data_IF_430350708810
#
_entry.id   IF_430350708810
#
_cell.length_a   1.000
_cell.length_b   1.000
_cell.length_c   1.000
_cell.angle_alpha   90.00
_cell.angle_beta   90.00
_cell.angle_gamma   90.00
#
_symmetry.space_group_name_H-M   'P 1'
#
loop_
_entity.id
_entity.type
_entity.pdbx_description
1 polymer ?
#
# COMPACT_ATOMS: atom_id res chain seq x y z
N UNK A 1 7.04 -4.63 17.98
CA UNK A 1 5.69 -5.13 17.25
C UNK A 1 6.11 -6.39 16.12
N UNK A 2 4.95 -6.66 15.16
CA UNK A 2 5.16 -7.45 14.32
C UNK A 2 4.98 -6.93 13.04
N UNK A 3 4.87 -6.91 11.78
CA UNK A 3 4.01 -6.73 10.75
C UNK A 3 2.99 -7.73 10.42
N UNK A 4 1.88 -7.51 10.51
CA UNK A 4 1.12 -8.66 9.99
C UNK A 4 -0.09 -8.39 9.09
N UNK A 5 0.49 -9.56 8.19
CA UNK A 5 -0.61 -9.74 6.63
C UNK A 5 -1.81 -10.61 6.80
N UNK A 6 -3.23 -10.01 6.59
CA UNK A 6 -4.13 -11.40 6.51
C UNK A 6 -4.59 -11.79 5.42
N UNK A 7 -4.30 -12.73 5.09
CA UNK A 7 -4.72 -13.32 3.51
C UNK A 7 -5.94 -14.57 3.69
N UNK A 8 -6.90 -14.92 2.81
CA UNK A 8 -7.57 -16.12 2.79
C UNK A 8 -6.99 -17.26 1.75
N UNK A 9 -6.46 -17.93 2.23
CA UNK A 9 -5.93 -19.50 1.32
C UNK A 9 -6.59 -20.49 1.77
N UNK A 10 -7.18 -21.20 0.48
CA UNK A 10 -8.01 -22.48 1.06
C UNK A 10 -9.00 -22.27 1.68
N UNK A 11 -9.64 -21.21 1.27
CA UNK A 11 -11.04 -20.69 1.91
C UNK A 11 -11.14 -20.65 3.23
N UNK A 12 -9.67 -20.43 4.44
CA UNK A 12 -9.25 -20.11 5.70
C UNK A 12 -8.31 -18.52 5.69
N UNK A 13 -8.88 -17.86 6.67
CA UNK A 13 -7.71 -16.89 6.79
C UNK A 13 -6.48 -17.28 7.62
N UNK A 14 -5.79 -17.03 6.74
CA UNK A 14 -4.57 -17.25 7.25
C UNK A 14 -3.54 -15.53 7.66
N UNK A 15 -2.83 -15.66 8.88
CA UNK A 15 -2.56 -14.12 9.35
C UNK A 15 -0.60 -14.95 8.98
N UNK A 16 -0.03 -14.18 7.89
CA UNK A 16 1.43 -13.82 8.00
C UNK A 16 2.03 -12.63 8.57
N UNK A 17 3.19 -13.41 9.17
CA UNK A 17 3.80 -12.36 10.32
C UNK A 17 5.15 -12.15 9.83
N UNK A 18 5.58 -10.70 9.92
CA UNK A 18 7.45 -10.74 10.13
C UNK A 18 7.55 -10.40 11.29
N UNK A 19 8.85 -9.79 10.98
CA UNK A 19 9.62 -8.95 12.24
C UNK A 19 9.22 -7.40 12.18
N UNK A 20 8.92 -6.55 12.88
CA UNK A 20 9.46 -5.37 12.54
C UNK A 20 10.37 -4.83 11.29
N UNK A 21 9.99 -3.88 10.79
CA UNK A 21 10.85 -2.91 9.52
C UNK A 21 11.92 -2.16 10.38
N UNK A 22 13.35 -2.66 10.13
CA UNK A 22 14.46 -1.84 10.54
C UNK A 22 15.12 -0.67 9.67
N UNK A 23 16.11 -0.14 9.96
CA UNK A 23 15.97 1.52 9.70
C UNK A 23 16.21 1.22 7.46
N UNK A 24 16.90 0.35 7.40
CA UNK A 24 16.97 0.31 5.77
C UNK A 24 16.28 -0.17 5.31
N UNK A 25 15.28 -1.16 5.73
CA UNK A 25 13.64 -1.51 4.71
C UNK A 25 12.88 -0.16 5.31
N UNK A 26 13.06 0.92 6.09
CA UNK A 26 12.72 2.13 6.09
C UNK A 26 12.67 2.75 5.13
N UNK A 27 14.43 2.79 4.62
CA UNK A 27 14.89 3.57 3.37
C UNK A 27 14.50 3.43 1.61
N UNK A 28 14.00 2.27 2.38
CA UNK A 28 13.47 1.14 0.93
C UNK A 28 12.08 1.27 0.80
N UNK A 29 11.43 2.17 2.10
CA UNK A 29 10.13 1.92 1.82
C UNK A 29 10.03 3.71 0.93
N UNK A 30 10.92 4.48 1.83
CA UNK A 30 10.96 6.33 1.47
C UNK A 30 11.26 5.92 -0.30
N UNK A 31 11.75 5.39 -0.43
CA UNK A 31 12.43 5.37 -2.44
C UNK A 31 11.27 4.88 -2.95
N UNK A 32 11.14 3.87 -2.40
CA UNK A 32 9.56 3.30 -3.13
C UNK A 32 8.25 4.64 -2.72
N UNK A 33 8.05 4.93 -1.87
CA UNK A 33 6.88 5.98 -1.94
C UNK A 33 7.00 6.98 -3.06
N UNK A 34 8.45 7.36 -3.24
CA UNK A 34 9.00 8.40 -4.34
C UNK A 34 8.94 7.95 -5.49
N UNK A 35 8.67 6.49 -5.64
CA UNK A 35 8.53 5.49 -6.92
C UNK A 35 6.86 5.58 -7.37
N UNK A 36 6.33 5.61 -6.46
CA UNK A 36 4.69 6.12 -6.65
C UNK A 36 4.33 7.45 -6.78
N UNK A 37 5.50 8.34 -6.33
CA UNK A 37 5.31 9.77 -6.60
C UNK A 37 5.46 10.32 -8.23
N UNK A 38 6.55 9.70 -8.83
CA UNK A 38 6.75 10.02 -10.40
C UNK A 38 5.60 9.51 -11.03
N UNK A 39 5.43 7.90 -10.53
CA UNK A 39 3.82 7.35 -11.22
C UNK A 39 2.77 8.75 -11.78
N UNK A 40 2.22 9.19 -10.21
CA UNK A 40 1.29 10.52 -9.75
C UNK A 40 1.60 11.37 -10.67
N UNK A 41 2.83 11.65 -10.74
CA UNK A 41 3.69 13.24 -11.29
C UNK A 41 3.54 12.65 -13.23
N UNK A 42 3.35 11.54 -13.41
CA UNK A 42 3.24 11.16 -15.26
C UNK A 42 2.25 11.70 -15.40
N UNK A 43 0.82 11.19 -14.52
CA UNK A 43 -0.33 11.88 -14.85
C UNK A 43 -0.73 13.66 -14.85
N UNK A 44 -0.12 14.17 -13.81
CA UNK A 44 -0.30 15.35 -13.89
C UNK A 44 0.38 16.27 -15.32
N UNK A 45 1.74 15.61 -15.71
CA UNK A 45 2.13 15.79 -16.68
C UNK A 45 1.19 15.82 -18.47
N UNK A 46 0.56 14.25 -17.95
CA UNK A 46 -0.07 13.98 -18.74
C UNK A 46 -1.22 15.05 -19.25
N UNK A 47 -2.10 15.41 -17.89
CA UNK A 47 -3.19 16.03 -17.88
C UNK A 47 -2.76 18.07 -18.21
N UNK A 48 -1.12 18.26 -18.12
CA UNK A 48 -0.84 19.18 -18.43
C UNK A 48 -0.72 19.50 -19.84
N UNK A 49 0.18 18.71 -20.57
CA UNK A 49 0.43 18.56 -22.25
C UNK A 49 -0.71 18.56 -23.20
N UNK A 50 -2.04 18.52 -22.86
CA UNK A 50 -3.15 18.67 -23.48
C UNK A 50 -4.52 18.80 -22.57
N UNK A 51 -4.65 20.01 -22.06
CA UNK A 51 -5.76 20.66 -21.69
C UNK A 51 -6.76 20.61 -21.96
N UNK A 52 -6.96 19.94 -23.22
CA UNK A 52 -8.59 19.71 -24.04
C UNK A 52 -8.95 18.18 -24.15
N UNK A 53 -7.73 17.31 -23.39
CA UNK A 53 -8.02 15.41 -23.52
C UNK A 53 -8.47 15.19 -22.48
N UNK A 54 -9.57 14.70 -22.11
CA UNK A 54 -10.03 14.02 -20.70
C UNK A 54 -9.25 13.11 -20.79
N UNK A 55 -8.28 13.26 -19.64
CA UNK A 55 -6.66 11.75 -19.18
C UNK A 55 -8.16 11.05 -18.00
N UNK A 56 -7.48 9.92 -17.88
CA UNK A 56 -8.69 8.86 -17.10
C UNK A 56 -7.34 8.65 -16.05
N UNK A 57 -7.59 8.80 -14.52
CA UNK A 57 -6.22 8.40 -13.87
C UNK A 57 -6.54 7.35 -13.48
N UNK A 58 -7.51 5.92 -14.15
CA UNK A 58 -7.72 4.93 -13.81
C UNK A 58 -6.25 4.06 -14.35
N UNK A 59 -5.51 3.83 -15.09
CA UNK A 59 -4.65 2.89 -15.97
C UNK A 59 -3.07 3.66 -14.69
N UNK A 60 -3.07 4.87 -13.86
CA UNK A 60 -2.41 5.51 -12.98
C UNK A 60 -2.33 4.77 -11.89
N UNK A 61 -3.54 4.99 -11.42
CA UNK A 61 -4.37 4.09 -10.25
C UNK A 61 -3.69 2.67 -10.31
N UNK A 62 -4.05 2.05 -11.18
CA UNK A 62 -3.96 0.39 -11.68
C UNK A 62 -2.35 0.48 -11.27
N UNK A 63 -1.66 0.82 -11.66
CA UNK A 63 -0.04 0.91 -12.10
C UNK A 63 0.62 0.55 -10.37
N UNK A 64 -0.13 2.09 -9.70
CA UNK A 64 0.09 2.27 -8.15
C UNK A 64 -0.33 1.31 -7.59
N UNK A 65 -1.04 0.71 -7.73
CA UNK A 65 -2.03 -0.53 -6.88
C UNK A 65 -1.03 -1.86 -7.17
N UNK A 66 -0.68 -2.17 -8.40
CA UNK A 66 -0.44 -3.41 -8.43
C UNK A 66 1.36 -3.14 -7.84
N UNK A 67 1.96 -2.02 -7.99
CA UNK A 67 3.08 -1.93 -7.37
C UNK A 67 3.52 -1.81 -5.82
N UNK A 68 2.24 -1.44 -5.08
CA UNK A 68 1.57 -1.70 -3.84
C UNK A 68 2.42 -3.03 -3.54
N UNK A 69 1.22 -3.78 -4.06
CA UNK A 69 1.11 -5.17 -4.29
C UNK A 69 2.36 -5.98 -4.27
N UNK A 70 3.20 -5.50 -5.58
CA UNK A 70 4.31 -6.07 -5.30
C UNK A 70 5.25 -5.88 -4.22
N UNK A 71 5.26 -5.10 -3.99
CA UNK A 71 6.20 -4.36 -2.77
C UNK A 71 6.13 -5.03 -1.43
N UNK A 72 4.43 -5.33 -1.08
CA UNK A 72 3.86 -6.25 0.23
C UNK A 72 4.65 -7.75 -0.05
N UNK A 73 4.57 -8.25 -1.43
CA UNK A 73 4.49 -9.26 -1.96
C UNK A 73 6.27 -9.79 -1.10
N UNK A 74 7.17 -8.72 -1.68
CA UNK A 74 8.44 -8.52 -1.59
C UNK A 74 9.05 -8.61 0.37
N UNK A 75 8.23 -7.81 0.59
CA UNK A 75 8.45 -7.68 1.89
C UNK A 75 8.31 -8.65 3.10
N UNK A 76 7.78 -9.91 2.43
CA UNK A 76 7.14 -11.20 2.93
C UNK A 76 7.44 -11.93 2.39
N UNK A 77 7.85 -11.79 1.53
CA UNK A 77 8.90 -13.29 0.94
C UNK A 77 10.06 -14.16 1.85
N UNK A 78 11.08 -13.57 1.98
CA UNK A 78 11.94 -14.18 3.21
C UNK A 78 11.30 -14.78 4.60
N UNK A 79 9.88 -14.30 4.53
CA UNK A 79 9.15 -14.88 5.56
C UNK A 79 8.21 -15.92 5.87
N UNK A 80 7.13 -15.49 4.95
CA UNK A 80 5.92 -16.52 4.82
C UNK A 80 5.76 -16.41 3.12
N UNK A 81 5.96 -16.69 2.32
CA UNK A 81 6.13 -16.27 0.64
C UNK A 81 4.58 -16.32 0.42
N UNK A 82 4.37 -15.58 -0.56
CA UNK A 82 3.14 -15.39 -1.55
C UNK A 82 2.79 -14.72 -2.50
N UNK A 83 1.90 -15.36 -3.39
CA UNK A 83 2.25 -14.50 -5.20
C UNK A 83 1.41 -13.35 -4.91
N UNK A 84 1.34 -12.35 -5.72
CA UNK A 84 0.75 -11.72 -6.21
C UNK A 84 -1.14 -11.90 -6.69
N UNK A 85 -0.93 -13.14 -7.08
CA UNK A 85 -2.57 -13.62 -7.09
C UNK A 85 -3.01 -14.44 -5.96
N UNK A 86 -2.60 -14.86 -5.38
CA UNK A 86 -3.02 -14.84 -3.73
C UNK A 86 -3.75 -13.67 -2.72
N UNK A 87 -2.52 -13.15 -3.14
CA UNK A 87 -3.17 -10.95 -2.47
C UNK A 87 -4.20 -10.62 -2.76
N UNK A 88 -4.33 -10.72 -4.02
CA UNK A 88 -5.26 -10.22 -4.82
C UNK A 88 -6.59 -11.02 -4.72
N UNK A 89 -6.64 -12.48 -4.56
CA UNK A 89 -7.77 -13.57 -4.84
C UNK A 89 -8.21 -13.68 -3.07
N UNK A 90 -7.04 -13.48 -1.98
CA UNK A 90 -7.29 -13.94 -0.71
C UNK A 90 -7.94 -12.32 0.11
N UNK A 91 -8.13 -11.26 -0.46
CA UNK A 91 -8.57 -10.02 -0.02
C UNK A 91 -10.25 -9.76 -1.14
N UNK A 92 -11.01 -9.06 0.26
CA UNK A 92 -12.15 -8.92 -0.40
C UNK A 92 -11.86 -7.77 -1.05
N UNK A 93 -12.21 -7.17 -2.53
CA UNK A 93 -12.25 -6.41 -3.26
C UNK A 93 -12.67 -4.42 -2.40
N UNK A 94 -13.31 -4.43 -1.76
CA UNK A 94 -13.67 -3.78 -0.57
C UNK A 94 -13.05 -2.89 0.56
N UNK A 95 -12.09 -4.29 0.58
CA UNK A 95 -11.05 -3.99 1.74
C UNK A 95 -9.36 -4.00 1.37
N UNK A 96 -8.96 -4.08 -0.03
CA UNK A 96 -7.66 -4.26 -0.47
C UNK A 96 -7.15 -2.77 -0.10
N UNK A 97 -7.99 -1.45 -0.52
CA UNK A 97 -6.95 -0.59 -0.43
C UNK A 97 -6.83 -0.44 1.37
N UNK A 98 -7.74 -1.11 2.24
CA UNK A 98 -7.25 -0.88 3.92
C UNK A 98 -6.07 -1.80 4.26
N UNK A 99 -6.51 -2.80 3.66
CA UNK A 99 -5.40 -4.02 3.88
C UNK A 99 -4.16 -3.29 3.23
N UNK A 100 -3.55 -2.73 1.87
CA UNK A 100 -2.45 -2.04 1.79
C UNK A 100 -2.27 -1.11 2.81
N UNK A 101 -3.12 0.04 3.09
CA UNK A 101 -3.25 1.38 3.97
C UNK A 101 -2.62 0.17 5.82
N UNK A 102 -3.17 -0.85 5.85
CA UNK A 102 -2.30 -1.54 7.20
C UNK A 102 -1.06 -1.73 6.83
N UNK A 103 -0.70 -2.70 6.14
CA UNK A 103 0.69 -2.86 5.97
C UNK A 103 1.50 -1.31 6.08
N UNK A 104 1.72 -0.23 5.48
CA UNK A 104 2.27 0.52 5.22
C UNK A 104 2.09 1.57 6.33
N UNK A 105 1.28 1.54 7.01
CA UNK A 105 0.78 2.12 8.53
C UNK A 105 1.73 1.20 9.44
N UNK A 106 2.12 0.17 9.45
CA UNK A 106 3.11 -0.81 10.56
C UNK A 106 4.20 -0.33 10.18
N UNK A 107 4.59 -0.11 8.98
CA UNK A 107 6.20 0.53 8.17
C UNK A 107 6.49 1.32 9.08
N UNK A 108 5.67 2.36 8.39
CA UNK A 108 6.11 4.03 8.67
C UNK A 108 4.79 4.63 9.46
N UNK A 109 4.71 4.27 10.92
CA UNK A 109 3.35 4.57 11.33
C UNK A 109 3.43 6.36 11.42
N UNK A 110 4.67 7.26 11.33
CA UNK A 110 4.85 8.53 11.38
C UNK A 110 3.41 8.93 10.33
N UNK A 111 4.01 8.58 8.87
CA UNK A 111 3.74 9.06 8.14
C UNK A 111 1.69 8.94 7.62
N UNK A 112 1.71 7.94 8.42
CA UNK A 112 -0.13 7.68 8.43
C UNK A 112 -0.51 8.17 10.08
N UNK A 113 0.17 8.90 10.81
CA UNK A 113 -0.65 8.92 11.99
C UNK A 113 -1.73 10.46 11.49
N UNK A 114 -2.86 9.92 11.80
CA UNK A 114 -3.90 10.54 11.81
C UNK A 114 -3.77 11.60 12.89
N UNK A 115 -3.67 12.76 11.93
CA UNK A 115 -3.78 14.29 12.92
C UNK A 115 -4.74 13.56 14.00
N UNK A 116 -5.32 13.65 14.84
CA UNK A 116 -6.04 12.87 15.76
C UNK A 116 -7.12 14.27 15.59
N UNK A 117 -8.57 13.76 15.52
CA UNK A 117 -9.09 15.40 15.07
C UNK A 117 -9.65 15.23 16.94
N UNK A 118 -8.96 16.58 17.01
CA UNK A 118 -8.88 17.11 18.58
C UNK A 118 -10.10 16.92 18.97
N UNK A 119 -10.28 16.72 20.11
CA UNK A 119 -11.64 16.80 20.63
C UNK A 119 -12.45 17.64 20.68
N UNK A 120 -13.58 18.21 19.87
CA UNK A 120 -15.02 18.36 20.68
C UNK A 120 -15.67 18.28 21.54
N UNK A 121 -14.86 17.65 22.69
CA UNK A 121 -15.01 18.25 23.95
C UNK A 121 -16.26 19.72 24.01
N UNK A 122 -17.04 18.99 23.71
CA UNK A 122 -18.57 20.60 24.13
C UNK A 122 -19.13 19.50 25.09
N UNK A 123 -18.94 20.43 26.04
CA UNK A 123 -19.78 20.39 27.32
C UNK A 123 -21.89 20.97 26.75
#
# INVERSE_FOLDING_TARGET
MAIELKLKRDGKHVTLKRPNTNVLELEEFEDFQDELGDIQGEYFDELQKDKTKAVSFFPYRKRIRNRQIEYIKELFEDHDAFSVEEFKTGIDSEKLDDVIVGIFKQISPSDYKEDKPEGKKKA
#
